data_IF_157193808576
#
_entry.id   IF_157193808576
#
_cell.length_a   1.000
_cell.length_b   1.000
_cell.length_c   1.000
_cell.angle_alpha   90.00
_cell.angle_beta   90.00
_cell.angle_gamma   90.00
#
_symmetry.space_group_name_H-M   'P 1'
#
loop_
_entity.id
_entity.type
_entity.pdbx_description
1 polymer ?
#
# COMPACT_ATOMS: atom_id res chain seq x y z
N UNK A 1 37.51 -11.41 -0.68
CA UNK A 1 37.18 -12.28 -1.89
C UNK A 1 37.86 -12.69 -2.84
N UNK A 2 37.64 -13.78 -4.30
CA UNK A 2 38.60 -14.27 -4.88
C UNK A 2 38.46 -13.24 -6.29
N UNK A 3 39.37 -12.45 -7.19
CA UNK A 3 39.37 -12.20 -8.63
C UNK A 3 37.74 -12.93 -8.84
N UNK A 4 37.16 -11.69 -10.07
CA UNK A 4 36.37 -12.16 -10.71
C UNK A 4 34.78 -12.50 -10.38
N UNK A 5 34.42 -12.57 -9.01
CA UNK A 5 33.59 -13.36 -8.46
C UNK A 5 32.27 -11.57 -8.39
N UNK A 6 31.06 -12.46 -8.66
CA UNK A 6 30.03 -11.25 -8.94
C UNK A 6 29.89 -11.03 -7.63
N UNK A 7 29.37 -9.84 -7.71
CA UNK A 7 28.95 -8.72 -6.48
C UNK A 7 28.03 -8.17 -6.62
N UNK A 8 27.69 -6.90 -5.97
CA UNK A 8 26.41 -6.49 -5.91
C UNK A 8 26.39 -5.67 -7.36
N UNK A 9 24.94 -5.24 -7.94
CA UNK A 9 24.27 -5.21 -9.05
C UNK A 9 25.48 -5.19 -10.28
N UNK A 10 25.66 -6.85 -10.62
CA UNK A 10 26.65 -6.85 -11.82
C UNK A 10 28.04 -6.31 -11.59
N UNK A 11 28.37 -6.40 -10.84
CA UNK A 11 29.74 -5.75 -10.12
C UNK A 11 30.62 -7.27 -9.49
N UNK A 12 31.69 -6.76 -9.64
CA UNK A 12 33.19 -8.04 -9.50
C UNK A 12 33.93 -7.72 -8.80
N UNK A 13 34.87 -8.68 -8.40
CA UNK A 13 35.59 -8.58 -6.82
C UNK A 13 37.16 -8.03 -7.77
N UNK A 14 37.76 -7.16 -7.65
CA UNK A 14 38.72 -6.85 -8.02
C UNK A 14 40.12 -6.74 -6.86
N UNK A 15 40.86 -7.27 -6.46
CA UNK A 15 41.96 -7.62 -5.21
C UNK A 15 41.31 -7.46 -3.83
N UNK A 16 40.28 -7.69 -4.03
CA UNK A 16 39.12 -8.11 -2.84
C UNK A 16 38.38 -7.49 -2.51
N UNK A 17 37.95 -5.91 -3.44
CA UNK A 17 36.91 -4.97 -2.88
C UNK A 17 35.97 -5.32 -4.77
N UNK A 18 34.56 -5.18 -4.28
CA UNK A 18 33.38 -5.24 -4.97
C UNK A 18 33.66 -3.64 -5.84
N UNK A 19 33.93 -3.68 -7.25
CA UNK A 19 34.10 -2.81 -7.78
C UNK A 19 32.68 -3.17 -8.92
N UNK A 20 31.87 -1.70 -9.18
CA UNK A 20 30.68 -2.15 -10.01
C UNK A 20 31.08 -1.83 -11.40
N UNK A 21 29.82 -2.33 -12.20
CA UNK A 21 30.02 -3.24 -13.29
C UNK A 21 30.69 -1.99 -14.48
N UNK A 22 30.35 -0.82 -14.75
CA UNK A 22 30.99 0.43 -15.28
C UNK A 22 32.39 0.49 -15.08
N UNK A 23 32.69 0.11 -13.72
CA UNK A 23 34.45 0.51 -13.40
C UNK A 23 34.89 -1.00 -14.23
N UNK A 24 34.32 -1.43 -13.72
CA UNK A 24 35.23 -3.16 -14.01
C UNK A 24 34.80 -3.04 -15.38
N UNK A 25 34.10 -2.76 -16.17
CA UNK A 25 34.60 -3.01 -17.62
C UNK A 25 35.28 -2.15 -18.47
N UNK A 26 35.51 -0.74 -17.54
CA UNK A 26 36.58 0.41 -18.10
C UNK A 26 38.12 -0.60 -17.69
N UNK A 27 37.95 -1.29 -16.91
CA UNK A 27 39.51 -1.42 -16.35
C UNK A 27 39.97 -2.13 -17.40
N UNK A 28 38.68 -3.72 -17.69
CA UNK A 28 39.18 -4.27 -19.25
C UNK A 28 39.53 -3.10 -20.49
N UNK A 29 39.19 -2.15 -20.83
CA UNK A 29 39.17 -1.54 -21.91
C UNK A 29 40.35 -0.89 -21.81
N UNK A 30 40.62 -0.29 -20.55
CA UNK A 30 41.87 0.51 -20.24
C UNK A 30 40.96 1.74 -20.57
N UNK A 31 39.51 2.11 -20.44
CA UNK A 31 38.99 3.03 -20.51
C UNK A 31 38.30 3.67 -19.09
N UNK A 32 38.28 4.43 -18.50
CA UNK A 32 37.62 5.38 -17.47
C UNK A 32 36.21 5.00 -17.74
N UNK A 33 35.23 4.37 -17.24
CA UNK A 33 33.52 4.03 -16.89
C UNK A 33 33.05 4.41 -16.17
N UNK A 34 32.36 5.42 -15.52
CA UNK A 34 31.41 5.52 -14.69
C UNK A 34 29.77 5.13 -14.96
N UNK A 35 29.22 4.61 -13.69
CA UNK A 35 27.95 4.25 -13.58
C UNK A 35 26.62 5.62 -13.95
N UNK A 36 25.93 5.49 -15.21
CA UNK A 36 24.84 6.53 -15.42
C UNK A 36 23.37 5.96 -15.51
N UNK A 37 22.18 6.69 -15.84
CA UNK A 37 21.19 6.70 -16.34
C UNK A 37 20.90 7.52 -17.77
N UNK A 38 20.12 6.24 -18.26
CA UNK A 38 19.76 6.64 -19.63
C UNK A 38 18.23 7.50 -19.76
N UNK A 39 17.96 8.17 -20.15
CA UNK A 39 17.40 9.07 -20.71
C UNK A 39 16.27 8.53 -21.90
N UNK A 40 16.36 7.08 -22.45
CA UNK A 40 15.95 6.90 -23.70
C UNK A 40 15.35 6.22 -23.30
N UNK A 41 13.73 6.20 -24.20
CA UNK A 41 12.76 5.43 -23.88
C UNK A 41 12.75 3.73 -24.17
N UNK A 42 12.43 3.19 -23.40
CA UNK A 42 12.73 1.78 -23.21
C UNK A 42 14.19 1.11 -22.42
N UNK A 43 15.04 2.30 -22.05
CA UNK A 43 16.65 1.64 -21.72
C UNK A 43 16.62 2.73 -19.81
N UNK A 44 15.45 2.88 -19.81
CA UNK A 44 15.65 3.59 -18.46
C UNK A 44 15.72 2.76 -17.06
N UNK A 45 15.80 1.62 -17.65
CA UNK A 45 15.62 0.15 -16.33
C UNK A 45 16.86 -0.54 -16.95
N UNK A 46 18.08 -0.21 -17.80
CA UNK A 46 19.36 -1.03 -18.21
C UNK A 46 20.22 -0.65 -17.71
N UNK A 47 21.13 -1.05 -17.69
CA UNK A 47 22.48 -0.68 -16.85
C UNK A 47 23.48 0.09 -17.99
N UNK A 48 23.25 1.46 -17.57
CA UNK A 48 24.58 2.50 -18.43
C UNK A 48 25.52 3.13 -17.86
N UNK A 49 26.54 2.96 -18.85
CA UNK A 49 28.24 3.45 -18.93
C UNK A 49 28.31 4.73 -19.58
N UNK A 50 28.97 5.75 -19.34
CA UNK A 50 29.91 6.59 -19.75
C UNK A 50 31.50 6.74 -19.46
N UNK A 51 31.86 7.42 -20.64
CA UNK A 51 33.15 8.01 -19.89
C UNK A 51 33.10 9.46 -19.62
N UNK A 52 34.33 9.86 -19.63
CA UNK A 52 34.65 11.07 -19.02
C UNK A 52 33.83 12.53 -19.38
N UNK A 53 33.94 12.40 -20.92
CA UNK A 53 33.22 13.42 -21.84
C UNK A 53 31.88 12.69 -22.51
N UNK A 54 31.78 11.04 -22.66
CA UNK A 54 31.04 10.64 -23.57
C UNK A 54 29.42 10.60 -23.11
N UNK A 55 28.80 10.49 -24.09
CA UNK A 55 26.98 10.04 -23.81
C UNK A 55 26.76 8.96 -22.92
N UNK A 56 25.96 8.79 -21.81
CA UNK A 56 25.47 7.63 -21.39
C UNK A 56 24.72 6.73 -22.27
N UNK A 57 25.11 5.79 -22.59
CA UNK A 57 25.20 4.36 -23.23
C UNK A 57 24.68 3.39 -22.47
N UNK A 58 23.09 2.24 -22.84
CA UNK A 58 22.77 1.35 -22.11
C UNK A 58 23.79 0.08 -22.59
N UNK A 59 24.13 -0.78 -21.48
CA UNK A 59 24.97 -1.42 -21.81
C UNK A 59 24.38 -2.82 -21.44
N UNK A 60 24.32 -3.86 -22.92
CA UNK A 60 24.04 -5.40 -22.60
C UNK A 60 22.10 -5.44 -22.58
N UNK A 61 21.84 -6.06 -22.02
CA UNK A 61 20.16 -6.32 -22.24
C UNK A 61 19.66 -6.55 -21.09
N UNK A 62 20.63 -6.89 -19.69
CA UNK A 62 20.08 -7.01 -18.24
C UNK A 62 19.23 -6.17 -17.83
N UNK A 63 18.32 -6.42 -17.50
CA UNK A 63 17.43 -5.09 -16.72
C UNK A 63 17.83 -4.92 -15.26
N UNK A 64 17.80 -3.99 -14.64
CA UNK A 64 18.09 -3.67 -13.15
C UNK A 64 16.89 -4.45 -12.33
N UNK A 65 17.36 -4.56 -11.21
CA UNK A 65 16.69 -5.20 -10.22
C UNK A 65 14.94 -4.25 -9.85
N UNK A 66 14.20 -4.65 -9.43
CA UNK A 66 13.42 -3.79 -8.79
C UNK A 66 13.85 -3.09 -8.07
N UNK A 67 13.12 -1.73 -7.59
CA UNK A 67 13.14 -0.44 -6.72
C UNK A 67 14.58 0.57 -7.06
N UNK A 68 15.26 -0.27 -7.68
CA UNK A 68 16.50 0.73 -8.53
C UNK A 68 15.85 2.24 -9.18
N UNK A 69 16.11 3.24 -8.67
CA UNK A 69 16.33 4.72 -9.14
C UNK A 69 16.80 4.98 -10.81
N UNK A 70 15.08 5.49 -11.35
CA UNK A 70 15.47 5.81 -12.79
C UNK A 70 14.69 7.43 -13.14
N UNK A 71 15.08 7.62 -14.39
CA UNK A 71 14.82 8.91 -14.54
C UNK A 71 13.40 9.71 -13.85
N UNK A 72 12.91 9.17 -13.90
CA UNK A 72 11.42 9.76 -12.90
C UNK A 72 11.12 8.85 -11.91
N UNK A 73 11.65 7.57 -11.76
CA UNK A 73 11.36 6.80 -10.23
C UNK A 73 12.32 6.11 -9.68
N UNK A 74 11.32 4.54 -10.40
CA UNK A 74 12.06 3.01 -9.75
C UNK A 74 11.82 2.42 -10.58
N UNK A 75 12.64 1.30 -11.37
CA UNK A 75 12.42 -0.23 -12.07
C UNK A 75 11.26 -0.78 -11.22
N UNK A 76 10.38 -0.94 -11.94
CA UNK A 76 9.66 -2.35 -11.64
C UNK A 76 9.41 -3.15 -13.14
N UNK A 77 9.25 -4.65 -12.59
CA UNK A 77 9.85 -5.41 -14.13
C UNK A 77 10.10 -4.68 -15.23
N UNK A 78 11.19 -3.94 -15.19
CA UNK A 78 11.93 -3.43 -16.57
C UNK A 78 11.52 -1.90 -16.80
N UNK A 79 9.98 -1.73 -16.47
CA UNK A 79 9.80 -0.53 -16.39
C UNK A 79 10.11 0.64 -15.44
N UNK A 80 10.80 1.73 -16.27
CA UNK A 80 10.51 2.82 -15.21
C UNK A 80 9.17 3.05 -14.93
N UNK A 81 8.91 3.14 -13.23
CA UNK A 81 7.51 3.51 -12.67
C UNK A 81 7.63 5.23 -12.09
N UNK A 82 6.78 6.01 -12.11
CA UNK A 82 6.70 7.18 -11.73
C UNK A 82 6.90 7.22 -10.58
N UNK A 83 7.90 7.21 -9.52
CA UNK A 83 7.89 6.84 -8.16
C UNK A 83 6.72 7.78 -7.35
N UNK A 84 6.04 7.48 -6.64
CA UNK A 84 5.17 8.20 -6.18
C UNK A 84 5.78 9.13 -4.86
N UNK A 85 6.40 9.84 -6.12
CA UNK A 85 6.96 11.41 -5.09
C UNK A 85 5.74 11.73 -4.45
N UNK A 86 6.27 11.62 -3.21
CA UNK A 86 5.67 12.14 -1.60
C UNK A 86 5.77 13.35 -1.84
N UNK A 87 3.97 14.27 -1.97
CA UNK A 87 3.86 15.45 -2.14
C UNK A 87 4.32 16.19 -1.00
N UNK A 88 5.32 15.82 -0.09
CA UNK A 88 6.96 16.68 0.40
C UNK A 88 7.88 17.33 -0.65
N UNK A 89 8.47 16.03 -1.19
CA UNK A 89 9.24 16.44 -2.68
C UNK A 89 8.89 17.85 -3.45
N UNK A 90 7.69 17.71 -3.65
CA UNK A 90 7.40 18.87 -4.66
C UNK A 90 6.81 19.95 -3.68
N UNK A 91 6.61 19.87 -2.42
CA UNK A 91 6.39 21.12 -1.75
C UNK A 91 8.22 22.03 -1.06
N UNK A 92 9.12 21.07 -1.12
CA UNK A 92 10.05 21.69 -1.16
C UNK A 92 10.75 22.71 -2.50
N UNK A 93 10.67 21.76 -3.30
CA UNK A 93 11.01 22.54 -4.89
C UNK A 93 10.25 23.78 -5.18
N UNK A 94 8.95 23.70 -4.61
CA UNK A 94 8.64 25.08 -4.44
C UNK A 94 9.04 26.32 -3.36
N UNK A 95 9.32 25.74 -2.48
CA UNK A 95 10.30 26.67 -1.32
C UNK A 95 11.23 27.31 -1.60
N UNK A 96 12.27 26.18 -2.25
CA UNK A 96 13.58 27.03 -3.03
C UNK A 96 13.59 27.45 -3.91
N UNK A 97 12.41 27.71 -4.93
CA UNK A 97 12.28 28.96 -6.12
C UNK A 97 11.73 29.73 -5.47
N UNK A 98 11.72 30.07 -4.58
CA UNK A 98 10.82 31.52 -3.54
C UNK A 98 11.70 32.33 -3.08
N UNK A 99 12.74 32.73 -3.88
CA UNK A 99 13.56 33.93 -3.92
C UNK A 99 13.95 34.35 -2.68
N UNK A 100 15.45 34.36 -2.29
CA UNK A 100 15.60 34.69 -1.18
C UNK A 100 16.36 36.15 -1.06
N UNK A 101 16.02 36.66 -2.38
CA UNK A 101 16.79 38.39 -2.57
C UNK A 101 15.97 39.12 -2.41
N UNK A 102 14.53 39.05 -2.98
CA UNK A 102 13.71 39.88 -3.13
C UNK A 102 12.81 39.98 -2.28
N UNK A 103 12.17 38.90 -1.22
CA UNK A 103 12.05 38.66 0.07
C UNK A 103 12.36 39.90 1.60
N UNK A 104 13.63 39.23 1.55
CA UNK A 104 14.72 39.66 2.57
C UNK A 104 14.42 41.33 2.56
N UNK A 105 14.17 42.00 1.29
CA UNK A 105 14.41 43.28 1.07
C UNK A 105 13.19 44.18 1.57
N UNK A 106 11.45 43.43 0.85
CA UNK A 106 10.42 43.30 1.47
C UNK A 106 10.01 42.61 3.26
N UNK A 107 10.66 42.26 3.39
CA UNK A 107 10.29 42.06 5.07
C UNK A 107 11.02 42.64 5.70
N UNK A 108 12.00 43.82 5.88
CA UNK A 108 12.31 44.77 6.54
C UNK A 108 11.13 45.87 6.79
N UNK A 109 10.30 46.31 6.00
CA UNK A 109 9.01 47.47 5.87
C UNK A 109 7.91 47.33 6.01
N UNK A 110 7.57 45.58 6.20
CA UNK A 110 6.40 45.55 6.73
C UNK A 110 6.12 44.32 7.24
N UNK A 111 6.41 44.56 8.05
CA UNK A 111 6.39 43.63 9.33
C UNK A 111 4.65 42.80 9.23
N UNK A 112 3.55 43.30 9.29
CA UNK A 112 2.47 42.66 8.95
C UNK A 112 2.17 41.19 7.45
N UNK A 113 2.83 42.57 6.79
CA UNK A 113 2.75 41.75 5.72
C UNK A 113 3.36 40.19 5.11
N UNK A 114 4.83 40.40 5.88
CA UNK A 114 5.43 39.36 5.64
C UNK A 114 4.44 38.22 7.03
N UNK A 115 4.04 38.39 7.92
CA UNK A 115 3.14 37.61 8.64
C UNK A 115 2.14 36.69 8.33
N UNK A 116 1.34 37.69 7.57
CA UNK A 116 0.46 37.02 6.46
C UNK A 116 0.75 36.14 5.61
N UNK A 117 2.26 36.41 4.69
CA UNK A 117 2.72 35.13 3.65
C UNK A 117 3.20 33.99 4.62
N UNK A 118 4.21 34.61 5.35
CA UNK A 118 4.62 33.33 6.09
C UNK A 118 3.40 32.82 7.08
N UNK A 119 2.34 32.99 7.18
CA UNK A 119 1.04 31.97 7.97
C UNK A 119 0.63 31.12 6.77
N UNK A 120 0.26 31.99 5.76
CA UNK A 120 -0.47 31.29 4.23
C UNK A 120 0.40 30.20 3.95
N UNK A 121 1.99 30.08 3.75
CA UNK A 121 2.95 29.00 3.09
C UNK A 121 2.75 28.20 4.82
N UNK A 122 2.82 28.41 5.86
CA UNK A 122 2.69 27.06 6.32
C UNK A 122 1.45 26.71 6.75
N UNK A 123 0.12 27.52 6.15
CA UNK A 123 -1.39 26.94 6.25
C UNK A 123 -1.64 25.76 5.49
N UNK A 124 -1.01 26.18 4.41
CA UNK A 124 -1.33 25.24 3.39
C UNK A 124 -1.04 24.01 3.03
N UNK A 125 0.14 24.31 3.40
CA UNK A 125 1.01 22.43 3.38
C UNK A 125 -0.10 22.05 4.70
N UNK A 126 -0.11 22.44 6.04
CA UNK A 126 -0.97 22.10 6.93
C UNK A 126 -2.70 21.20 6.50
N UNK A 127 -2.70 22.16 6.04
CA UNK A 127 -4.98 22.45 5.53
C UNK A 127 -4.59 21.00 4.87
N UNK A 128 -3.78 20.48 3.53
CA UNK A 128 -3.59 19.31 2.88
C UNK A 128 -3.26 18.41 3.76
N UNK A 129 -1.67 18.59 4.74
CA UNK A 129 -1.59 17.99 5.80
C UNK A 129 -2.91 16.97 6.87
N UNK A 130 -4.04 17.84 7.17
CA UNK A 130 -4.72 17.81 8.05
C UNK A 130 -5.86 16.96 7.00
N UNK A 131 -6.07 17.42 5.37
CA UNK A 131 -6.99 16.46 4.62
C UNK A 131 -6.61 15.32 4.39
N UNK A 132 -5.24 15.18 4.52
CA UNK A 132 -4.86 13.26 4.16
C UNK A 132 -5.28 12.43 5.17
N UNK A 133 -4.92 12.96 6.41
CA UNK A 133 -5.36 12.14 7.83
C UNK A 133 -6.57 12.00 7.63
N UNK A 134 -7.38 13.20 7.52
CA UNK A 134 -8.85 12.92 7.58
C UNK A 134 -9.34 11.79 6.89
N UNK A 135 -8.90 11.73 5.17
CA UNK A 135 -9.13 10.66 4.23
C UNK A 135 -8.89 9.38 5.36
N UNK A 136 -7.63 9.71 5.65
CA UNK A 136 -7.00 8.00 6.28
C UNK A 136 -8.03 7.71 7.67
N UNK A 137 -8.30 8.77 8.23
CA UNK A 137 -9.36 8.17 9.12
C UNK A 137 -10.93 7.55 8.60
N UNK A 138 -11.09 8.51 8.03
CA UNK A 138 -12.53 8.17 7.49
C UNK A 138 -12.55 6.97 6.64
N UNK A 139 -11.09 6.20 5.69
CA UNK A 139 -11.19 4.91 5.15
C UNK A 139 -11.53 3.80 6.19
N UNK A 140 -10.29 4.47 7.58
CA UNK A 140 -10.42 3.21 8.56
C UNK A 140 -11.78 2.79 9.40
N UNK A 141 -12.64 4.45 9.17
CA UNK A 141 -14.17 4.22 10.16
C UNK A 141 -14.80 3.40 9.16
N UNK A 142 -14.62 3.14 7.45
CA UNK A 142 -15.76 3.06 6.99
C UNK A 142 -15.55 1.28 6.88
N UNK A 143 -14.21 1.11 7.01
CA UNK A 143 -13.44 -0.59 6.60
C UNK A 143 -13.78 -1.21 8.42
N UNK A 144 -13.64 -0.12 9.55
CA UNK A 144 -14.58 -0.72 10.14
C UNK A 144 -15.91 -1.36 10.63
N UNK A 145 -16.41 -0.05 10.00
CA UNK A 145 -17.98 -0.27 10.08
C UNK A 145 -18.29 -1.51 8.91
N UNK A 146 -18.10 -1.79 7.96
CA UNK A 146 -18.39 -2.53 6.66
C UNK A 146 -17.82 -4.16 7.72
N UNK A 147 -16.69 -4.09 8.25
CA UNK A 147 -16.32 -5.02 9.28
C UNK A 147 -17.57 -5.63 9.82
N UNK A 148 -17.73 -4.96 10.96
CA UNK A 148 -19.09 -5.06 12.05
C UNK A 148 -20.28 -5.31 11.01
N UNK A 149 -20.78 -4.50 10.46
CA UNK A 149 -22.11 -4.79 9.65
C UNK A 149 -21.81 -6.65 8.64
N UNK A 150 -20.70 -7.09 8.28
CA UNK A 150 -20.18 -8.01 7.78
C UNK A 150 -20.61 -9.35 9.14
N UNK A 151 -19.77 -8.83 10.21
CA UNK A 151 -20.14 -9.64 11.49
C UNK A 151 -21.57 -10.11 12.12
N UNK A 152 -22.59 -8.89 11.96
CA UNK A 152 -23.63 -8.87 12.44
C UNK A 152 -24.42 -9.80 11.70
N UNK A 153 -24.09 -9.76 10.39
CA UNK A 153 -24.97 -10.74 9.74
C UNK A 153 -24.29 -12.43 9.50
N UNK A 154 -22.78 -12.59 9.71
CA UNK A 154 -22.87 -13.74 10.40
C UNK A 154 -23.16 -14.22 11.45
N UNK A 155 -23.50 -13.45 12.53
CA UNK A 155 -23.78 -13.98 13.55
C UNK A 155 -25.38 -14.38 13.30
N UNK A 156 -26.06 -13.32 12.89
CA UNK A 156 -27.31 -13.60 12.43
C UNK A 156 -28.13 -15.27 11.49
N UNK A 157 -27.46 -15.40 10.72
CA UNK A 157 -27.58 -16.39 10.53
C UNK A 157 -26.72 -17.84 11.20
N UNK A 158 -26.24 -17.89 11.62
CA UNK A 158 -25.64 -18.74 12.60
C UNK A 158 -27.18 -19.06 13.64
N UNK A 159 -27.53 -18.08 14.49
CA UNK A 159 -28.79 -18.25 15.51
C UNK A 159 -29.91 -18.63 14.29
N UNK A 160 -29.95 -18.65 12.97
CA UNK A 160 -31.06 -19.31 12.17
C UNK A 160 -30.63 -20.43 12.20
N UNK A 161 -29.42 -20.97 11.34
CA UNK A 161 -28.97 -22.53 11.86
C UNK A 161 -29.28 -23.29 13.01
N UNK A 162 -29.09 -22.63 14.31
CA UNK A 162 -28.97 -23.20 15.63
C UNK A 162 -30.86 -23.51 16.08
N UNK A 163 -31.47 -21.93 15.80
CA UNK A 163 -32.84 -22.05 16.14
C UNK A 163 -33.76 -23.47 14.97
N UNK A 164 -33.24 -23.69 13.73
CA UNK A 164 -33.89 -24.72 13.02
C UNK A 164 -33.21 -26.22 13.83
N UNK A 165 -32.11 -26.27 14.13
CA UNK A 165 -31.52 -27.55 14.83
C UNK A 165 -32.21 -27.85 16.29
N UNK A 166 -32.62 -26.60 17.20
CA UNK A 166 -33.24 -26.75 18.16
C UNK A 166 -34.86 -27.43 18.30
N UNK A 167 -35.26 -26.68 16.68
CA UNK A 167 -37.02 -27.33 16.41
C UNK A 167 -37.39 -28.68 15.84
N UNK A 168 -36.06 -29.19 15.35
CA UNK A 168 -35.82 -31.12 14.84
C UNK A 168 -35.74 -31.72 16.20
N UNK A 169 -34.95 -30.88 17.14
CA UNK A 169 -34.32 -31.87 18.19
C UNK A 169 -35.46 -31.87 19.43
N UNK A 170 -36.55 -30.61 19.36
CA UNK A 170 -37.77 -30.73 19.84
C UNK A 170 -38.72 -30.73 19.51
N UNK A 171 -39.00 -31.69 18.61
CA UNK A 171 -39.96 -32.39 17.97
C UNK A 171 -40.72 -34.13 18.19
N UNK A 172 -41.50 -33.24 19.51
CA UNK A 172 -41.85 -34.73 20.08
C UNK A 172 -43.02 -35.47 18.58
N UNK A 173 -42.53 -36.83 18.61
CA UNK A 173 -43.50 -37.95 18.03
C UNK A 173 -44.55 -38.26 18.55
N UNK A 174 -45.67 -37.16 18.67
CA UNK A 174 -46.95 -37.80 18.60
C UNK A 174 -47.39 -39.10 17.61
N UNK A 175 -47.25 -40.06 18.20
CA UNK A 175 -47.56 -40.96 17.07
C UNK A 175 -49.34 -41.91 18.27
N UNK A 176 -50.39 -41.78 17.05
CA UNK A 176 -51.72 -42.24 17.23
C UNK A 176 -52.43 -41.15 18.29
N UNK A 177 -53.62 -41.14 18.34
CA UNK A 177 -54.92 -42.08 18.12
C UNK A 177 -56.15 -41.50 17.09
N UNK A 178 -55.46 -42.02 15.77
CA UNK A 178 -56.23 -42.57 14.99
C UNK A 178 -57.73 -43.12 15.56
N UNK A 179 -59.36 -42.89 15.54
CA UNK A 179 -60.69 -43.39 16.09
C UNK A 179 -60.57 -43.81 17.34
N UNK A 180 -61.60 -43.15 18.00
CA UNK A 180 -62.49 -43.44 19.17
C UNK A 180 -63.76 -42.64 19.01
N UNK A 181 -64.71 -43.92 19.35
CA UNK A 181 -66.36 -43.80 19.01
C UNK A 181 -66.78 -43.16 20.46
N UNK A 182 -67.78 -42.31 20.35
CA UNK A 182 -68.24 -41.29 21.34
C UNK A 182 -68.73 -41.85 22.41
N UNK A 183 -68.44 -43.47 22.71
CA UNK A 183 -68.82 -43.52 23.59
C UNK A 183 -67.84 -43.73 25.03
N UNK A 184 -66.68 -44.39 24.11
CA UNK A 184 -65.48 -44.07 24.89
C UNK A 184 -64.84 -42.55 25.31
N UNK A 185 -65.26 -41.97 24.88
CA UNK A 185 -64.98 -39.98 25.72
C UNK A 185 -65.42 -40.13 26.78
N UNK A 186 -66.95 -40.74 27.11
CA UNK A 186 -67.30 -40.15 28.21
C UNK A 186 -66.57 -41.47 29.64
N UNK A 187 -66.68 -42.30 29.10
CA UNK A 187 -65.92 -43.33 30.29
C UNK A 187 -64.00 -42.48 30.46
N UNK A 188 -63.53 -42.07 29.68
CA UNK A 188 -62.20 -41.67 30.00
C UNK A 188 -62.45 -40.05 30.71
N UNK A 189 -63.69 -39.52 30.94
CA UNK A 189 -64.10 -38.37 31.75
C UNK A 189 -64.22 -38.65 33.32
N UNK A 190 -65.10 -39.62 33.28
CA UNK A 190 -65.46 -39.71 34.43
C UNK A 190 -63.89 -40.94 35.13
N UNK A 191 -63.17 -41.39 34.38
CA UNK A 191 -61.75 -41.75 35.32
C UNK A 191 -60.64 -40.68 35.34
N UNK A 192 -60.67 -39.25 34.46
CA UNK A 192 -60.29 -38.13 34.99
C UNK A 192 -60.81 -37.80 36.31
N UNK A 193 -62.00 -37.68 37.13
CA UNK A 193 -62.57 -37.14 37.85
C UNK A 193 -62.34 -37.62 39.35
N UNK A 194 -62.15 -38.90 39.18
CA UNK A 194 -61.80 -40.14 40.34
C UNK A 194 -60.67 -39.55 41.00
N UNK A 195 -59.50 -38.82 40.11
CA UNK A 195 -57.86 -38.86 40.47
C UNK A 195 -57.71 -37.45 40.51
N UNK A 196 -58.87 -36.94 41.07
CA UNK A 196 -58.68 -35.33 41.42
C UNK A 196 -59.14 -34.79 42.90
#
# INVERSE_FOLDING_TARGET
MPKDTPCIDGGKCVKGQCVEYCEYEGLKLNIPLFPCRCEEEGTECRRCCKSLTGTCKPQGDELLTDGRPCTYGYCDAGVCKEGQGSPIQRLFTFIETLDSSTLVAFMKSNIVGTVIVFSLIVWIPASWVVSCIDKRHEKRSRERERAWVSNDVLLSQSLQSWTHLLRTLVSPKIRGTAGMGRKDRLQWRQEFKAKQ
#
